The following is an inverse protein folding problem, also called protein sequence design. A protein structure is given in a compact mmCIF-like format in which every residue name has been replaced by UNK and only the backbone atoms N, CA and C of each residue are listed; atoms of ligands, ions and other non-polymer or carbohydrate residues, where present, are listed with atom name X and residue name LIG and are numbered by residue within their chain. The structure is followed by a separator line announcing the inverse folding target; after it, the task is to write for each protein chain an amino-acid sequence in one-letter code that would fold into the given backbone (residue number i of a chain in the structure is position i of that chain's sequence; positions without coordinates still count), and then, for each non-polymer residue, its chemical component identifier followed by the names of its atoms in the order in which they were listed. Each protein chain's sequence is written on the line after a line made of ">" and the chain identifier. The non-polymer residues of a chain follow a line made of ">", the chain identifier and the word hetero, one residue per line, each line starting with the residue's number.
data_IF_903491165457
#
_entry.id   IF_903491165457
#
_cell.length_a   1.000
_cell.length_b   1.000
_cell.length_c   1.000
_cell.angle_alpha   90.00
_cell.angle_beta   90.00
_cell.angle_gamma   90.00
#
_symmetry.space_group_name_H-M   'P 1'
#
loop_
_entity.id
_entity.type
_entity.pdbx_description
1 polymer ?
#
# COMPACT_ATOMS: atom_id res chain seq x y z
N UNK A 1 -9.22 -21.52 -5.05
CA UNK A 1 -8.29 -19.99 -5.23
C UNK A 1 -8.20 -19.19 -4.02
N UNK A 2 -9.88 -18.84 -3.88
CA UNK A 2 -9.84 -17.84 -2.40
C UNK A 2 -8.92 -17.77 -1.22
N UNK A 3 -8.54 -19.47 -0.98
CA UNK A 3 -8.29 -19.97 0.08
C UNK A 3 -6.50 -19.38 0.50
N UNK A 4 -6.29 -19.53 -1.22
CA UNK A 4 -4.83 -19.36 -1.45
C UNK A 4 -4.13 -18.02 -1.11
N UNK A 5 -4.80 -17.01 -1.27
CA UNK A 5 -4.99 -15.45 -1.77
C UNK A 5 -5.00 -14.98 -0.27
N UNK A 6 -6.40 -15.43 0.52
CA UNK A 6 -6.33 -15.34 1.75
C UNK A 6 -5.47 -15.84 2.63
N UNK A 7 -5.15 -17.09 2.84
CA UNK A 7 -3.60 -17.42 3.06
C UNK A 7 -2.35 -16.41 2.76
N UNK A 8 -2.21 -16.33 2.11
CA UNK A 8 -0.86 -15.38 1.69
C UNK A 8 -0.92 -14.03 2.29
N UNK A 9 -2.40 -13.85 2.22
CA UNK A 9 -2.39 -12.41 3.01
C UNK A 9 -2.53 -12.66 4.45
N UNK A 10 -3.15 -13.26 4.97
CA UNK A 10 -2.83 -13.48 6.50
C UNK A 10 -0.79 -13.69 7.02
N UNK A 11 -0.40 -14.36 5.54
CA UNK A 11 1.01 -14.62 6.41
C UNK A 11 2.15 -13.52 6.15
N UNK A 12 1.38 -12.60 4.85
CA UNK A 12 2.00 -11.28 4.64
C UNK A 12 1.42 -10.48 5.66
N UNK A 13 0.47 -10.43 6.11
CA UNK A 13 0.57 -9.80 7.68
C UNK A 13 1.14 -10.13 8.59
N UNK A 14 1.10 -11.50 9.27
CA UNK A 14 1.90 -12.23 10.50
C UNK A 14 3.73 -11.51 10.08
N UNK A 15 4.01 -11.94 8.94
CA UNK A 15 5.48 -11.45 8.39
C UNK A 15 6.04 -9.51 8.79
N UNK A 16 4.28 -9.13 8.62
CA UNK A 16 4.43 -7.88 8.77
C UNK A 16 4.57 -7.15 10.27
N UNK A 17 3.68 -8.03 11.52
CA UNK A 17 3.65 -7.95 12.55
C UNK A 17 5.14 -8.15 13.35
N UNK A 18 5.82 -9.21 12.87
CA UNK A 18 6.82 -9.36 13.22
C UNK A 18 7.97 -8.46 12.77
N UNK A 19 8.25 -7.26 11.92
CA UNK A 19 8.59 -6.15 11.47
C UNK A 19 8.04 -5.18 13.08
N UNK A 20 7.35 -5.25 12.48
CA UNK A 20 6.48 -3.85 13.98
C UNK A 20 6.98 -4.57 15.19
N UNK A 21 7.30 -5.58 15.63
CA UNK A 21 8.00 -6.09 16.91
C UNK A 21 9.61 -5.39 16.96
N UNK A 22 10.50 -5.49 15.75
CA UNK A 22 11.39 -4.65 15.62
C UNK A 22 11.59 -3.51 16.00
N UNK A 23 10.73 -2.90 14.99
CA UNK A 23 10.36 -1.29 14.98
C UNK A 23 10.19 -0.60 15.87
N UNK A 24 8.56 -0.77 16.66
CA UNK A 24 7.83 0.03 17.10
C UNK A 24 7.97 0.13 18.71
N UNK A 25 8.43 1.08 19.51
CA UNK A 25 8.04 1.59 20.59
C UNK A 25 7.78 1.29 21.89
N UNK A 26 6.60 0.21 21.52
CA UNK A 26 5.62 -0.53 22.38
C UNK A 26 5.82 -1.94 23.08
N UNK A 27 5.48 -1.94 23.89
CA UNK A 27 5.61 -3.74 24.74
C UNK A 27 5.13 -4.20 23.70
N UNK A 28 5.74 -5.66 23.57
CA UNK A 28 5.25 -6.76 23.07
C UNK A 28 3.85 -7.31 23.19
N UNK A 29 3.15 -7.35 24.21
CA UNK A 29 1.75 -7.46 23.79
C UNK A 29 1.33 -6.75 23.56
N UNK A 30 1.24 -5.28 23.91
CA UNK A 30 0.63 -4.19 22.57
C UNK A 30 0.66 -4.05 21.46
N UNK A 31 1.65 -4.39 20.69
CA UNK A 31 1.66 -4.56 19.60
C UNK A 31 1.28 -5.65 18.73
N UNK A 32 1.29 -7.21 19.60
CA UNK A 32 0.43 -8.21 18.96
C UNK A 32 -0.91 -8.04 19.03
N UNK A 33 -1.42 -7.20 20.37
CA UNK A 33 -2.65 -7.00 20.19
C UNK A 33 -3.57 -6.23 19.04
N UNK A 34 -2.65 -4.92 19.04
CA UNK A 34 -2.84 -4.31 17.58
C UNK A 34 -3.19 -4.67 16.51
N UNK A 35 -2.12 -5.44 16.17
CA UNK A 35 -2.05 -6.51 14.86
C UNK A 35 -3.01 -7.19 14.68
N UNK A 36 -3.80 -7.71 15.73
CA UNK A 36 -4.65 -8.69 15.46
C UNK A 36 -5.79 -8.24 15.93
N UNK A 37 -6.04 -6.60 16.57
CA UNK A 37 -7.47 -6.21 16.15
C UNK A 37 -7.30 -5.46 14.75
N UNK A 38 -6.24 -4.90 13.85
CA UNK A 38 -6.73 -4.60 12.44
C UNK A 38 -6.33 -6.22 12.08
N UNK A 39 -5.83 -7.58 12.20
CA UNK A 39 -6.37 -7.93 11.27
C UNK A 39 -7.54 -8.98 11.03
N UNK A 40 -8.30 -8.89 12.28
CA UNK A 40 -9.97 -9.13 12.63
C UNK A 40 -10.46 -8.00 11.80
N UNK A 41 -10.05 -6.83 11.88
CA UNK A 41 -10.81 -5.93 10.92
C UNK A 41 -10.56 -5.90 9.44
N UNK A 42 -9.29 -6.08 9.06
CA UNK A 42 -9.06 -6.45 7.59
C UNK A 42 -9.32 -7.76 7.07
N UNK A 43 -9.49 -8.84 7.80
CA UNK A 43 -9.98 -9.93 7.09
C UNK A 43 -11.75 -9.97 7.85
N UNK A 44 -12.14 -9.43 8.08
CA UNK A 44 -13.87 -9.26 8.72
C UNK A 44 -14.92 -10.22 7.63
N UNK A 45 -15.16 -11.05 7.27
CA UNK A 45 -16.03 -11.50 6.31
C UNK A 45 -17.43 -10.68 5.92
N UNK A 46 -17.73 -10.44 7.37
CA UNK A 46 -18.98 -9.78 7.32
C UNK A 46 -18.96 -8.32 6.63
N UNK A 47 -18.14 -7.52 7.75
CA UNK A 47 -18.27 -5.96 7.00
C UNK A 47 -17.28 -6.41 5.10
N UNK A 48 -16.57 -7.10 5.11
CA UNK A 48 -16.55 -7.41 3.55
C UNK A 48 -17.55 -7.76 2.40
N UNK A 49 -18.24 -8.70 2.80
CA UNK A 49 -19.33 -9.19 2.16
C UNK A 49 -20.31 -7.77 2.16
N UNK A 50 -20.89 -7.28 3.22
CA UNK A 50 -21.28 -6.14 3.30
C UNK A 50 -21.09 -4.62 2.71
N UNK A 51 -19.89 -4.41 1.95
CA UNK A 51 -18.94 -3.75 1.59
C UNK A 51 -19.48 -3.99 0.36
N UNK A 52 -19.01 -5.24 -0.20
CA UNK A 52 -19.68 -5.69 -1.41
C UNK A 52 -20.23 -5.36 -2.05
N UNK A 53 -21.46 -5.86 -1.50
CA UNK A 53 -22.74 -5.60 -1.96
C UNK A 53 -22.95 -4.15 -2.06
N UNK A 54 -22.99 -3.29 -1.12
CA UNK A 54 -22.76 -1.95 -1.05
C UNK A 54 -21.90 -1.56 -2.22
N UNK A 55 -21.20 -1.71 -2.66
CA UNK A 55 -20.39 -1.39 -3.95
C UNK A 55 -21.16 -1.93 -5.63
N UNK A 56 -21.43 -2.86 -5.31
CA UNK A 56 -22.59 -3.47 -6.39
C UNK A 56 -23.23 -2.52 -6.69
N UNK A 57 -24.22 -2.32 -5.12
CA UNK A 57 -25.71 -1.20 -5.51
C UNK A 57 -25.04 0.25 -6.13
N UNK A 58 -24.14 0.76 -5.84
CA UNK A 58 -23.27 1.92 -6.05
C UNK A 58 -22.66 1.92 -7.54
N UNK A 59 -22.12 0.58 -8.09
CA UNK A 59 -21.72 0.58 -9.33
C UNK A 59 -23.22 0.25 -10.33
N UNK A 60 -24.54 -0.15 -9.83
CA UNK A 60 -25.79 -0.23 -10.28
C UNK A 60 -26.52 1.09 -10.37
N UNK A 61 -26.03 2.17 -9.34
CA UNK A 61 -26.76 3.66 -9.43
C UNK A 61 -26.40 4.42 -10.61
N UNK A 62 -24.71 4.17 -10.55
CA UNK A 62 -24.14 4.82 -11.45
C UNK A 62 -24.35 4.44 -12.80
N UNK A 63 -24.68 3.56 -12.93
CA UNK A 63 -24.59 2.72 -14.73
C UNK A 63 -23.61 1.57 -15.03
N UNK A 64 -22.84 1.93 -14.26
CA UNK A 64 -21.68 1.23 -15.25
C UNK A 64 -21.67 -0.20 -15.81
N UNK A 65 -23.01 -1.10 -15.14
CA UNK A 65 -23.34 -2.29 -15.66
C UNK A 65 -24.71 -2.31 -16.67
N UNK A 66 -25.06 -1.31 -16.87
CA UNK A 66 -25.21 -0.85 -18.26
C UNK A 66 -24.57 -1.63 -19.67
N UNK A 67 -25.03 -2.64 -20.46
CA UNK A 67 -24.02 -3.17 -21.22
C UNK A 67 -25.13 -3.23 -22.52
N UNK A 68 -24.60 -2.32 -23.50
CA UNK A 68 -25.84 -2.65 -24.61
C UNK A 68 -26.21 -3.69 -25.70
N UNK A 69 -25.88 -5.01 -24.82
CA UNK A 69 -25.60 -6.16 -25.11
C UNK A 69 -26.74 -7.33 -25.81
N UNK A 70 -27.09 -7.90 -27.40
CA UNK A 70 -27.96 -8.52 -27.76
C UNK A 70 -27.00 -9.95 -27.53
N UNK A 71 -27.96 -10.53 -26.74
CA UNK A 71 -27.76 -12.39 -26.58
C UNK A 71 -27.99 -13.45 -27.54
N UNK A 72 -28.15 -14.07 -27.45
CA UNK A 72 -28.28 -15.06 -28.55
C UNK A 72 -29.08 -16.29 -27.73
N UNK A 73 -29.15 -16.06 -26.12
CA UNK A 73 -30.04 -16.61 -25.53
C UNK A 73 -30.27 -16.09 -23.86
N UNK A 74 -31.08 -16.57 -23.31
CA UNK A 74 -31.21 -16.47 -22.09
C UNK A 74 -30.15 -17.10 -21.06
N UNK A 75 -29.97 -18.32 -21.03
CA UNK A 75 -28.76 -18.47 -20.89
C UNK A 75 -27.44 -17.70 -21.40
N UNK A 76 -26.72 -17.57 -22.42
CA UNK A 76 -25.89 -16.71 -22.57
C UNK A 76 -25.63 -15.25 -21.74
N UNK A 77 -27.26 -14.82 -21.69
CA UNK A 77 -27.01 -13.34 -20.66
C UNK A 77 -27.15 -13.23 -19.08
N UNK A 78 -27.89 -14.76 -18.64
CA UNK A 78 -26.95 -15.09 -17.21
C UNK A 78 -26.40 -15.63 -16.75
N UNK A 79 -25.84 -15.89 -17.24
CA UNK A 79 -23.68 -16.29 -17.07
C UNK A 79 -23.23 -15.14 -17.40
N UNK A 80 -23.40 -14.39 -18.11
CA UNK A 80 -22.65 -12.82 -18.35
C UNK A 80 -22.56 -12.13 -16.89
N UNK A 81 -24.35 -11.84 -16.86
CA UNK A 81 -24.47 -10.87 -15.13
C UNK A 81 -23.98 -11.43 -14.53
N UNK A 82 -24.04 -12.85 -14.13
CA UNK A 82 -23.48 -13.19 -13.15
C UNK A 82 -22.15 -13.35 -13.07
N UNK A 83 -21.39 -13.66 -14.64
CA UNK A 83 -19.85 -13.27 -14.57
C UNK A 83 -19.39 -11.66 -13.76
N UNK A 84 -20.68 -10.84 -14.45
CA UNK A 84 -20.12 -9.50 -14.52
C UNK A 84 -20.33 -9.18 -13.13
N UNK A 85 -21.41 -9.69 -12.11
CA UNK A 85 -21.89 -8.82 -10.35
C UNK A 85 -20.58 -9.87 -9.66
N UNK A 86 -20.01 -10.98 -10.13
CA UNK A 86 -19.31 -11.64 -9.29
C UNK A 86 -17.62 -10.80 -9.16
N UNK A 87 -17.30 -10.40 -10.56
CA UNK A 87 -16.23 -9.78 -10.71
C UNK A 87 -16.28 -8.64 -10.29
N UNK A 88 -17.70 -8.01 -10.05
CA UNK A 88 -18.18 -6.26 -9.32
C UNK A 88 -17.72 -6.46 -8.03
N UNK A 89 -18.58 -7.92 -6.97
CA UNK A 89 -18.26 -8.39 -5.95
C UNK A 89 -16.85 -8.60 -5.82
N UNK A 90 -15.84 -9.34 -6.26
CA UNK A 90 -14.98 -9.61 -5.95
C UNK A 90 -14.07 -8.30 -6.13
N UNK A 91 -14.08 -6.76 -6.77
CA UNK A 91 -13.24 -6.01 -7.20
C UNK A 91 -14.13 -5.34 -5.37
N UNK A 92 -14.89 -5.10 -4.81
CA UNK A 92 -15.63 -4.63 -3.57
C UNK A 92 -15.01 -4.67 -3.04
N UNK A 93 -14.96 -6.09 -2.38
CA UNK A 93 -14.30 -7.00 -1.66
C UNK A 93 -12.87 -6.82 -1.59
N UNK A 94 -12.06 -6.66 -2.71
CA UNK A 94 -10.82 -5.70 -2.71
C UNK A 94 -10.54 -5.04 -2.11
N UNK A 95 -11.42 -3.71 -2.73
CA UNK A 95 -11.32 -2.38 -2.42
C UNK A 95 -11.68 -2.40 -0.88
N UNK A 96 -12.18 -3.21 -0.33
CA UNK A 96 -12.87 -3.46 0.94
C UNK A 96 -11.30 -3.41 1.83
N UNK A 97 -10.67 -4.53 1.65
CA UNK A 97 -9.15 -5.25 1.95
C UNK A 97 -8.12 -3.67 2.33
N UNK A 98 -8.33 -3.13 0.70
CA UNK A 98 -7.36 -2.35 0.80
C UNK A 98 -7.17 -1.16 1.34
N UNK A 99 -8.46 -0.17 1.65
CA UNK A 99 -9.08 0.63 2.10
C UNK A 99 -8.56 0.27 3.77
N UNK A 100 -8.67 -0.68 4.08
CA UNK A 100 -8.34 -1.38 5.79
C UNK A 100 -6.89 -1.99 5.55
N UNK A 101 -6.39 -2.26 5.22
CA UNK A 101 -4.90 -2.18 5.19
C UNK A 101 -3.99 -0.98 5.23
N UNK A 102 -4.50 0.25 3.94
CA UNK A 102 -4.10 1.32 4.11
C UNK A 102 -4.15 1.94 5.91
N UNK A 103 -5.09 2.04 5.94
CA UNK A 103 -5.45 2.80 7.11
C UNK A 103 -5.02 2.04 8.77
N UNK A 104 -4.71 0.84 8.39
CA UNK A 104 -3.85 -0.11 9.32
C UNK A 104 -2.68 0.25 9.50
N UNK A 105 -1.80 0.35 7.91
CA UNK A 105 -0.15 0.71 7.75
C UNK A 105 -0.11 2.77 7.93
N UNK A 106 -1.46 3.36 7.78
CA UNK A 106 -1.36 5.06 8.29
C UNK A 106 -1.02 4.52 9.91
N UNK A 107 -2.05 4.08 10.78
CA UNK A 107 -2.31 3.76 12.13
C UNK A 107 -0.89 3.78 12.46
N UNK A 108 -0.04 2.99 11.87
CA UNK A 108 1.25 2.20 11.95
C UNK A 108 2.69 3.83 12.22
N UNK A 109 2.11 4.89 11.18
CA UNK A 109 2.93 5.66 10.88
C UNK A 109 2.72 6.82 12.08
N UNK A 110 1.96 6.70 12.61
CA UNK A 110 1.90 7.08 13.85
C UNK A 110 2.29 6.71 15.66
N UNK A 111 2.61 5.80 15.19
CA UNK A 111 3.37 4.79 16.34
C UNK A 111 4.55 5.61 16.79
N UNK A 112 5.35 5.34 17.87
CA UNK A 112 6.46 5.73 18.33
C UNK A 112 7.51 4.28 17.68
N UNK A 113 8.52 5.03 17.24
CA UNK A 113 9.74 3.57 16.60
C UNK A 113 10.96 3.38 17.40
N UNK A 114 11.27 2.44 17.97
CA UNK A 114 12.25 1.83 18.60
C UNK A 114 13.58 1.97 18.15
N UNK A 115 14.59 3.14 18.78
CA UNK A 115 16.03 3.36 18.87
C UNK A 115 16.74 2.88 17.98
N UNK A 116 16.78 1.31 17.73
CA UNK A 116 17.46 0.75 17.18
C UNK A 116 17.00 -0.14 15.46
N UNK A 117 15.69 0.65 15.92
CA UNK A 117 14.96 0.36 14.36
C UNK A 117 15.73 1.32 13.10
N UNK A 118 16.26 2.34 13.80
CA UNK A 118 16.38 3.60 12.91
C UNK A 118 18.02 2.83 12.44
N UNK A 119 18.55 1.74 12.62
CA UNK A 119 19.53 1.23 11.94
C UNK A 119 18.89 -0.36 11.12
N UNK A 120 17.83 -0.58 11.11
CA UNK A 120 17.22 -1.83 10.84
C UNK A 120 16.39 -1.49 9.10
N UNK A 121 16.51 -2.17 8.39
CA UNK A 121 15.59 -2.47 7.17
C UNK A 121 14.51 -1.95 7.02
N UNK A 122 14.00 -0.48 7.14
CA UNK A 122 13.02 0.11 7.35
C UNK A 122 11.92 -0.17 5.97
N UNK A 123 13.05 -0.53 4.84
CA UNK A 123 12.61 -0.91 3.22
C UNK A 123 11.73 -2.40 3.54
N UNK A 124 11.90 -3.01 4.28
CA UNK A 124 11.11 -4.21 4.36
C UNK A 124 9.53 -3.80 4.62
N UNK A 125 9.52 -2.57 5.06
CA UNK A 125 7.88 -2.40 5.50
C UNK A 125 7.37 -1.94 4.25
N UNK A 126 8.27 -0.97 3.80
CA UNK A 126 7.61 -0.61 2.31
C UNK A 126 7.37 -1.54 1.37
N UNK A 127 8.55 -2.33 1.17
CA UNK A 127 8.14 -4.07 0.41
C UNK A 127 7.23 -4.90 0.56
N UNK A 128 6.64 -5.21 1.89
CA UNK A 128 5.65 -5.92 2.11
C UNK A 128 4.50 -5.02 1.68
N UNK A 129 4.36 -3.49 1.82
CA UNK A 129 2.94 -2.60 1.36
C UNK A 129 2.71 -2.68 0.35
N UNK A 130 4.34 -2.36 -1.15
CA UNK A 130 4.33 -2.36 -2.07
C UNK A 130 3.64 -3.81 -2.50
N UNK A 131 3.68 -5.18 -2.29
CA UNK A 131 3.34 -6.15 -2.44
C UNK A 131 2.21 -6.34 -2.14
N UNK A 132 1.54 -5.64 -1.16
CA UNK A 132 -0.34 -5.47 -1.32
C UNK A 132 -0.94 -5.08 -2.29
N UNK A 133 -0.21 -3.69 -2.54
CA UNK A 133 -0.19 -2.83 -3.72
C UNK A 133 -0.23 -3.72 -4.86
N UNK A 134 0.77 -3.94 -5.37
CA UNK A 134 0.93 -5.05 -6.54
C UNK A 134 0.22 -5.86 -6.76
N UNK A 135 -0.39 -6.45 -5.55
CA UNK A 135 -1.62 -7.32 -5.60
C UNK A 135 -3.11 -7.06 -5.54
N UNK A 136 -3.69 -5.74 -4.72
CA UNK A 136 -4.41 -4.88 -5.71
C UNK A 136 -4.51 -4.26 -6.76
N UNK A 137 -3.65 -3.75 -7.61
CA UNK A 137 -3.22 -3.51 -8.85
C UNK A 137 -3.77 -4.91 -9.42
N UNK A 138 -3.39 -5.81 -8.95
CA UNK A 138 -3.54 -7.47 -10.47
C UNK A 138 -5.36 -7.13 -10.16
N UNK A 139 -6.14 -6.86 -9.58
CA UNK A 139 -7.46 -7.12 -9.94
C UNK A 139 -7.57 -5.71 -10.67
N UNK A 140 -7.12 -4.85 -10.58
CA UNK A 140 -7.89 -3.47 -11.68
C UNK A 140 -7.42 -3.94 -12.67
N UNK A 141 -6.31 -4.79 -13.14
CA UNK A 141 -5.61 -5.45 -14.32
C UNK A 141 -6.80 -6.32 -15.03
N UNK A 142 -6.89 -6.94 -14.11
CA UNK A 142 -7.96 -7.56 -14.53
C UNK A 142 -9.64 -7.82 -14.51
N UNK A 143 -9.82 -6.46 -13.73
CA UNK A 143 -11.05 -6.32 -14.13
C UNK A 143 -10.51 -5.00 -15.74
N UNK A 144 -9.93 -4.25 -15.41
CA UNK A 144 -9.73 -3.75 -16.55
C UNK A 144 -10.05 -4.67 -18.19
N UNK A 145 -8.73 -5.80 -18.22
CA UNK A 145 -8.71 -6.84 -19.07
C UNK A 145 -10.52 -7.25 -19.58
N UNK A 146 -11.53 -7.74 -18.62
CA UNK A 146 -12.72 -8.20 -18.67
C UNK A 146 -13.18 -7.38 -19.37
N UNK A 147 -13.28 -5.57 -19.22
CA UNK A 147 -13.98 -4.87 -19.78
C UNK A 147 -13.49 -4.17 -21.38
N UNK A 148 -12.25 -4.78 -21.81
CA UNK A 148 -11.67 -4.63 -22.99
C UNK A 148 -12.17 -5.86 -23.69
N UNK A 149 -12.14 -7.00 -23.54
CA UNK A 149 -12.81 -8.13 -23.92
C UNK A 149 -14.27 -8.29 -24.20
N UNK A 150 -15.10 -7.70 -23.10
CA UNK A 150 -16.72 -7.78 -23.35
C UNK A 150 -17.16 -6.57 -23.20
N UNK A 151 -18.05 -6.30 -24.27
CA UNK A 151 -17.75 -5.54 -25.35
C UNK A 151 -17.04 -4.21 -25.23
N UNK A 152 -16.61 -3.70 -26.33
CA UNK A 152 -15.85 -2.97 -25.81
C UNK A 152 -16.24 -1.38 -26.29
N UNK A 153 -16.64 -0.85 -24.66
CA UNK A 153 -17.44 0.75 -24.47
C UNK A 153 -16.15 1.58 -23.34
N UNK A 154 -14.85 1.08 -23.70
CA UNK A 154 -13.97 2.37 -22.96
C UNK A 154 -14.38 4.14 -23.71
N UNK A 155 -15.08 3.64 -24.82
CA UNK A 155 -15.76 4.58 -25.57
C UNK A 155 -17.04 5.50 -24.32
N UNK A 156 -17.33 4.68 -23.36
CA UNK A 156 -18.30 5.67 -22.64
C UNK A 156 -17.59 6.34 -21.63
N UNK A 157 -18.10 7.61 -21.20
CA UNK A 157 -17.37 8.64 -20.46
C UNK A 157 -17.81 8.20 -19.08
N UNK A 158 -18.34 7.26 -18.48
CA UNK A 158 -18.64 6.70 -17.34
C UNK A 158 -17.41 5.50 -17.01
N UNK A 159 -17.38 4.84 -18.02
CA UNK A 159 -16.06 4.02 -17.89
C UNK A 159 -14.59 4.79 -17.74
N UNK A 160 -14.37 5.44 -18.49
CA UNK A 160 -12.77 6.19 -18.76
C UNK A 160 -12.81 6.74 -17.19
N UNK A 161 -13.89 7.57 -16.37
CA UNK A 161 -13.91 7.97 -15.39
C UNK A 161 -13.63 6.81 -14.31
N UNK A 162 -14.69 6.02 -13.82
CA UNK A 162 -14.54 4.57 -13.53
C UNK A 162 -13.35 4.13 -13.31
N UNK A 163 -12.54 3.84 -14.75
CA UNK A 163 -10.91 3.68 -14.82
C UNK A 163 -10.10 4.47 -14.17
N UNK A 164 -10.15 5.55 -14.80
CA UNK A 164 -9.48 6.57 -13.87
C UNK A 164 -9.25 6.85 -12.70
N UNK A 165 -10.63 7.07 -12.02
CA UNK A 165 -10.96 6.78 -10.53
C UNK A 165 -10.34 5.83 -10.16
N UNK A 166 -10.10 4.37 -10.00
CA UNK A 166 -9.72 3.49 -9.52
C UNK A 166 -8.03 4.06 -9.76
N UNK A 167 -7.70 4.32 -10.79
CA UNK A 167 -6.35 4.16 -11.06
C UNK A 167 -5.85 5.40 -9.58
N UNK A 168 -6.43 6.45 -9.95
CA UNK A 168 -6.16 7.67 -8.47
C UNK A 168 -6.63 6.49 -6.93
N UNK A 169 -7.36 6.47 -7.18
CA UNK A 169 -7.66 5.40 -5.82
C UNK A 169 -6.21 4.62 -5.25
N UNK A 170 -5.80 3.65 -6.32
CA UNK A 170 -4.70 3.13 -6.16
C UNK A 170 -3.36 3.60 -5.77
N UNK A 171 -3.50 4.64 -6.76
CA UNK A 171 -2.32 6.23 -6.36
C UNK A 171 -1.81 6.10 -4.95
N UNK A 172 -3.31 6.77 -4.50
CA UNK A 172 -3.65 7.51 -3.06
C UNK A 172 -3.13 6.31 -2.27
N UNK A 173 -3.81 5.14 -2.38
CA UNK A 173 -3.66 3.91 -1.49
C UNK A 173 -1.67 3.46 -1.51
N UNK A 174 -1.36 3.92 -2.45
CA UNK A 174 0.30 3.71 -2.20
C UNK A 174 0.63 5.01 -1.48
N UNK A 175 0.41 5.97 -2.12
CA UNK A 175 1.35 7.29 -1.82
C UNK A 175 1.02 7.63 0.00
N UNK A 176 -0.45 7.69 0.73
CA UNK A 176 -0.32 8.13 1.72
C UNK A 176 -0.17 7.25 2.68
N UNK A 177 -0.14 6.49 2.91
CA UNK A 177 0.52 5.09 4.14
C UNK A 177 2.18 5.66 3.81
N UNK A 178 2.23 5.41 2.92
CA UNK A 178 3.64 5.31 2.60
C UNK A 178 4.37 6.69 3.02
N UNK A 179 3.52 7.62 2.81
CA UNK A 179 3.67 9.25 3.46
C UNK A 179 4.11 9.74 5.05
N UNK A 180 3.33 8.47 5.77
CA UNK A 180 3.26 8.37 6.80
C UNK A 180 4.12 8.04 7.38
N UNK A 181 4.28 6.80 7.13
CA UNK A 181 6.08 6.44 7.65
C UNK A 181 7.03 6.99 7.18
N UNK A 182 6.85 8.05 5.94
CA UNK A 182 8.42 8.71 5.87
C UNK A 182 8.11 10.12 6.53
N UNK A 183 7.29 10.13 6.90
CA UNK A 183 7.22 11.85 8.00
C UNK A 183 7.74 11.15 9.51
N UNK A 184 6.86 9.50 9.81
CA UNK A 184 7.70 9.14 11.13
C UNK A 184 9.26 8.64 11.14
N UNK A 185 10.00 8.53 10.05
CA UNK A 185 11.27 8.31 9.54
C UNK A 185 11.92 9.57 9.78
N UNK A 186 11.78 10.86 9.42
CA UNK A 186 11.95 12.29 9.24
C UNK A 186 12.20 12.45 10.61
N UNK A 187 10.72 12.10 11.58
CA UNK A 187 10.44 12.91 12.60
C UNK A 187 11.75 12.60 13.97
N UNK A 188 12.08 10.73 13.75
CA UNK A 188 12.64 10.08 14.42
C UNK A 188 14.21 10.39 13.78
N UNK A 189 14.81 10.78 12.44
CA UNK A 189 15.71 10.98 12.48
C UNK A 189 15.94 12.16 13.28
N UNK A 190 15.29 13.27 12.89
CA UNK A 190 15.67 14.68 13.82
C UNK A 190 15.92 14.37 14.87
N UNK A 191 14.79 13.89 15.86
CA UNK A 191 15.25 13.99 17.45
C UNK A 191 16.49 13.23 17.71
N UNK A 192 16.71 12.35 16.52
CA UNK A 192 17.96 11.71 16.98
C UNK A 192 19.16 12.86 16.45
N UNK A 193 19.13 13.27 15.55
CA UNK A 193 20.26 14.43 15.30
C UNK A 193 20.56 15.24 16.14
N UNK A 194 19.42 15.47 16.54
CA UNK A 194 19.60 16.54 18.04
C UNK A 194 20.21 16.13 19.66
N UNK A 195 19.75 14.84 19.38
CA UNK A 195 20.42 14.12 20.51
C UNK A 195 21.95 14.10 20.09
N UNK A 196 22.04 13.25 18.92
CA UNK A 196 23.85 13.24 18.88
C UNK A 196 24.43 14.48 19.12
N UNK A 197 24.21 15.76 18.03
CA UNK A 197 24.26 16.93 18.31
C UNK A 197 24.71 17.21 19.77
N UNK A 198 23.72 16.99 21.05
CA UNK A 198 23.96 17.64 21.84
C UNK A 198 25.03 16.52 22.94
N UNK A 199 24.75 15.55 22.33
CA UNK A 199 25.85 14.12 23.35
C UNK A 199 27.79 14.58 22.60
N UNK A 200 27.40 15.11 21.05
CA UNK A 200 28.75 15.59 20.76
C UNK A 200 29.48 17.02 21.91
N UNK A 201 28.29 17.74 21.61
CA UNK A 201 28.70 19.13 22.09
C UNK A 201 29.40 18.56 23.69
N UNK A 202 28.43 18.18 24.32
CA UNK A 202 29.30 17.71 25.60
C UNK A 202 30.18 16.91 25.74
N UNK A 203 30.93 16.31 24.60
CA UNK A 203 31.87 15.57 24.68
C UNK A 203 33.06 16.46 24.22
N UNK A 204 32.64 17.49 23.67
CA UNK A 204 33.48 18.15 23.16
C UNK A 204 33.67 19.29 24.41
N UNK A 205 32.47 20.10 25.20
CA UNK A 205 32.93 20.61 26.37
C UNK A 205 33.65 20.49 27.57
N UNK A 206 33.66 18.60 27.80
CA UNK A 206 34.02 17.86 28.70
C UNK A 206 35.45 17.61 28.40
N UNK A 207 36.35 17.23 29.46
CA UNK A 207 38.13 17.35 29.13
C UNK A 207 38.64 16.53 28.26
N UNK A 208 38.92 17.23 26.85
CA UNK A 208 39.59 17.02 26.15
C UNK A 208 40.71 17.20 26.24
N UNK A 209 41.13 16.98 27.28
CA UNK A 209 42.36 17.47 27.92
C UNK A 209 43.56 16.37 27.87
N UNK A 210 42.56 14.87 27.67
CA UNK A 210 43.61 13.30 27.85
C UNK A 210 43.38 12.73 26.52
N UNK A 211 43.48 12.05 25.72
CA UNK A 211 43.12 11.63 24.59
C UNK A 211 43.82 9.86 25.11
N UNK A 212 42.43 9.69 25.56
CA UNK A 212 42.75 8.08 25.76
C UNK A 212 41.91 7.43 24.87
N UNK A 213 42.45 5.69 25.10
CA UNK A 213 41.75 5.07 23.89
C UNK A 213 39.96 4.73 24.08
N UNK A 214 39.39 5.11 25.22
CA UNK A 214 37.93 5.34 25.16
C UNK A 214 37.58 5.71 24.68
N UNK A 215 37.92 7.75 24.86
CA UNK A 215 37.45 8.59 24.20
C UNK A 215 37.50 8.72 22.81
N UNK A 216 38.42 8.41 22.67
CA UNK A 216 38.32 7.64 21.15
C UNK A 216 37.90 7.14 20.17
N UNK A 217 37.62 5.82 20.99
CA UNK A 217 36.58 4.51 20.76
C UNK A 217 34.95 5.53 20.70
N UNK A 218 34.50 6.22 21.89
CA UNK A 218 33.53 6.89 21.65
C UNK A 218 33.22 7.84 20.10
N UNK A 219 34.64 8.80 19.96
CA UNK A 219 34.18 9.72 19.36
C UNK A 219 34.29 8.62 17.75
N UNK A 220 34.98 7.31 17.60
CA UNK A 220 34.81 6.53 16.20
C UNK A 220 33.32 6.03 16.50
N UNK A 221 32.45 5.96 17.44
CA UNK A 221 31.10 5.32 17.09
C UNK A 221 30.13 6.40 16.55
N UNK A 222 30.62 7.55 17.43
CA UNK A 222 29.68 8.91 16.82
C UNK A 222 29.84 8.87 15.64
N UNK A 223 31.22 9.25 14.95
CA UNK A 223 30.93 9.24 13.41
C UNK A 223 30.60 8.16 12.41
N UNK A 224 30.45 7.00 13.17
CA UNK A 224 29.72 5.54 12.29
C UNK A 224 28.21 5.92 12.74
N UNK A 225 27.55 6.74 13.81
CA UNK A 225 26.08 6.71 13.46
C UNK A 225 25.92 8.01 12.80
N UNK A 226 26.50 9.04 12.46
CA UNK A 226 26.41 10.01 11.90
C UNK A 226 26.54 9.42 10.29
N UNK A 227 27.84 8.47 9.57
CA UNK A 227 27.49 7.72 8.69
C UNK A 227 26.64 7.16 8.36
N UNK A 228 26.16 6.79 9.63
CA UNK A 228 24.90 5.63 9.27
C UNK A 228 23.47 6.70 8.88
N UNK A 229 23.40 7.29 9.72
CA UNK A 229 22.19 8.25 9.59
C UNK A 229 22.11 9.71 8.04
N UNK A 230 23.22 9.39 7.62
CA UNK A 230 23.50 9.96 6.32
C UNK A 230 23.27 9.59 5.10
N UNK A 231 23.61 7.92 5.29
CA UNK A 231 23.74 7.06 4.87
C UNK A 231 21.74 5.99 4.52
N UNK A 232 21.19 6.56 5.49
CA UNK A 232 19.85 6.16 5.89
C UNK A 232 18.58 6.78 4.50
N UNK A 233 17.66 5.67 3.83
CA UNK A 233 16.85 5.94 2.74
C UNK A 233 16.29 7.22 3.05
N UNK A 234 15.59 8.03 2.44
CA UNK A 234 15.00 9.07 2.88
C UNK A 234 13.47 8.66 2.86
N UNK A 235 13.25 7.65 1.28
CA UNK A 235 11.49 6.75 1.71
C UNK A 235 11.99 5.92 2.19
N UNK A 236 10.88 4.96 2.48
CA UNK A 236 10.58 3.65 2.80
C UNK A 236 10.42 2.26 1.68
N UNK A 237 10.33 3.13 0.41
CA UNK A 237 10.06 2.05 -0.96
C UNK A 237 11.46 2.68 -1.68
N UNK A 238 11.51 2.13 -2.63
CA UNK A 238 12.62 1.65 -3.41
C UNK A 238 12.13 2.13 -4.85
N UNK A 239 13.25 2.79 -5.90
CA UNK A 239 12.53 3.34 -7.00
C UNK A 239 12.48 2.06 -8.11
N UNK A 240 12.42 0.68 -7.66
CA UNK A 240 11.74 -0.38 -8.17
C UNK A 240 10.21 -0.26 -8.14
N UNK A 241 9.84 -0.13 -6.30
CA UNK A 241 8.28 -0.33 -6.12
C UNK A 241 7.88 0.99 -6.99
N UNK A 242 8.08 2.13 -6.66
CA UNK A 242 7.61 3.22 -7.78
C UNK A 242 7.59 3.02 -8.67
N UNK A 243 8.68 2.32 -9.86
CA UNK A 243 7.90 2.16 -11.27
C UNK A 243 7.21 1.12 -11.34
N UNK A 244 7.34 0.20 -10.66
CA UNK A 244 6.37 -0.82 -10.86
C UNK A 244 4.68 -0.67 -10.78
N UNK A 245 4.69 0.52 -9.80
CA UNK A 245 3.20 0.89 -9.55
C UNK A 245 3.10 2.09 -10.42
N UNK A 246 3.88 2.99 -10.73
CA UNK A 246 4.05 3.76 -12.25
C UNK A 246 3.15 2.98 -13.20
N UNK A 247 4.15 1.81 -13.85
CA UNK A 247 3.24 0.71 -14.59
C UNK A 247 2.16 -0.01 -14.48
N UNK A 248 1.98 -0.26 -13.35
CA UNK A 248 0.32 -0.66 -13.40
C UNK A 248 -0.28 0.50 -13.62
N UNK A 249 -0.25 1.58 -13.09
CA UNK A 249 -1.16 2.52 -13.13
C UNK A 249 -1.40 3.25 -14.70
N UNK A 250 -0.03 3.33 -15.46
CA UNK A 250 -0.18 4.04 -16.49
C UNK A 250 -0.55 2.60 -17.68
N UNK A 251 -0.31 1.34 -17.63
CA UNK A 251 -0.67 0.51 -18.58
C UNK A 251 -2.37 0.40 -18.90
N UNK A 252 -3.12 0.23 -18.15
CA UNK A 252 -4.20 0.56 -18.30
C UNK A 252 -4.69 2.01 -19.00
N UNK A 253 -4.64 3.00 -18.25
CA UNK A 253 -4.47 4.43 -19.11
C UNK A 253 -4.10 4.64 -20.28
N UNK A 254 -3.03 3.97 -20.65
CA UNK A 254 -2.87 3.94 -21.82
C UNK A 254 -3.56 2.99 -23.06
N UNK A 255 -3.92 2.16 -22.49
CA UNK A 255 -4.87 1.47 -23.14
C UNK A 255 -6.15 1.99 -23.47
N UNK A 256 -6.71 3.25 -22.49
CA UNK A 256 -7.80 3.64 -22.83
C UNK A 256 -7.47 4.72 -23.85
N UNK A 257 -6.45 5.57 -23.72
CA UNK A 257 -6.08 6.25 -24.20
C UNK A 257 -5.60 5.96 -26.07
N UNK A 258 -5.15 4.93 -26.11
CA UNK A 258 -4.87 3.96 -27.18
C UNK A 258 -6.85 3.60 -28.14
N UNK A 259 -7.33 3.02 -27.25
CA UNK A 259 -8.62 3.24 -28.13
C UNK A 259 -9.15 4.24 -28.40
N UNK A 260 -9.33 5.30 -28.10
CA UNK A 260 -9.65 6.73 -28.07
C UNK A 260 -8.71 7.18 -29.14
N UNK A 261 -7.87 7.10 -29.46
CA UNK A 261 -6.58 7.42 -30.54
C UNK A 261 -6.77 6.61 -32.09
N UNK A 262 -7.17 5.65 -31.73
CA UNK A 262 -7.48 4.46 -32.92
C UNK A 262 -9.22 4.81 -33.01
N UNK A 263 -9.59 5.62 -32.86
CA UNK A 263 -11.02 5.79 -32.78
C UNK A 263 -11.86 4.23 -32.74
N UNK A 264 -11.85 3.47 -32.05
CA UNK A 264 -12.57 2.33 -32.01
C UNK A 264 -13.57 2.49 -30.77
N UNK A 265 -13.43 3.67 -30.17
CA UNK A 265 -14.81 4.27 -29.45
C UNK A 265 -15.00 5.08 -30.79
N UNK A 266 -15.97 4.36 -31.19
CA UNK A 266 -17.36 5.23 -32.37
C UNK A 266 -18.31 6.08 -31.23
N UNK A 267 -18.26 6.69 -31.36
CA UNK A 267 -19.12 7.80 -30.92
C UNK A 267 -20.56 7.26 -30.89
#
# INVERSE_FOLDING_TARGET
>A
MEGMIISWAHHKWDSFQDILLGIVDLNREDIIKLSQKQAEEIFNNPKMIAFALLFIFFVHLIGVDYHDLSFASDASYFAFKSAYYLAVYLEGAGLYILFMTALAVHNIGLLPLRLDALYSDFHSIGTIYSQFTICAAMVYIVWGFFQIVVPPQFSSLQTIVWFSGFALVLFAYFLLPQYSIHKMMISTKKERFELFSSQMRAAMDGPLEVPTDENVSRLRDLFLVQDKLNKMSEWPFGWRELLYIAVVILIPLILILLEIALGLARL
#
